data_IF_171148534380
#
_entry.id   IF_171148534380
#
_cell.length_a   1.000
_cell.length_b   1.000
_cell.length_c   1.000
_cell.angle_alpha   90.00
_cell.angle_beta   90.00
_cell.angle_gamma   90.00
#
_symmetry.space_group_name_H-M   'P 1'
#
loop_
_entity.id
_entity.type
_entity.pdbx_description
1 polymer ?
#
# COMPACT_ATOMS: atom_id res chain seq x y z
N UNK A 1 -23.46 4.17 13.04
CA UNK A 1 -22.78 3.98 12.18
C UNK A 1 -21.21 4.29 13.37
N UNK A 2 -20.68 3.29 13.81
CA UNK A 2 -19.15 3.54 14.12
C UNK A 2 -18.33 4.60 14.09
N UNK A 3 -18.77 5.77 14.95
CA UNK A 3 -17.43 6.84 14.65
C UNK A 3 -16.22 6.23 15.45
N UNK A 4 -15.08 6.95 14.97
CA UNK A 4 -13.87 7.11 16.10
C UNK A 4 -13.19 7.96 15.54
N UNK A 5 -12.28 8.45 16.45
CA UNK A 5 -11.50 9.83 16.60
C UNK A 5 -9.99 9.55 16.73
N UNK A 6 -8.90 9.23 16.17
CA UNK A 6 -7.75 9.26 15.51
C UNK A 6 -6.92 10.20 15.90
N UNK A 7 -6.28 10.46 16.84
CA UNK A 7 -4.62 11.17 16.88
C UNK A 7 -3.50 10.89 16.05
N UNK A 8 -3.02 11.28 14.97
CA UNK A 8 -1.95 11.12 14.83
C UNK A 8 -0.69 11.31 15.17
N UNK A 9 0.23 10.23 15.58
CA UNK A 9 1.18 10.61 16.12
C UNK A 9 2.53 10.83 15.19
N UNK A 10 2.77 11.78 15.80
CA UNK A 10 3.67 12.83 14.59
C UNK A 10 2.83 13.30 13.55
N UNK A 11 3.64 13.96 12.57
CA UNK A 11 3.20 14.85 11.14
C UNK A 11 2.31 14.05 10.22
N UNK A 12 0.80 14.16 10.40
CA UNK A 12 0.13 13.49 8.91
C UNK A 12 -0.83 14.23 8.51
N UNK A 13 -0.85 14.05 6.93
CA UNK A 13 -1.62 14.75 6.36
C UNK A 13 -2.27 13.74 5.29
N UNK A 14 -3.75 13.97 5.34
CA UNK A 14 -4.50 12.79 4.90
C UNK A 14 -5.03 13.43 3.52
N UNK A 15 -4.96 14.73 2.92
CA UNK A 15 -4.94 15.43 1.58
C UNK A 15 -3.52 14.64 0.86
N UNK A 16 -2.45 14.67 1.31
CA UNK A 16 -1.29 14.10 1.00
C UNK A 16 -1.28 12.73 0.89
N UNK A 17 -1.93 11.84 1.85
CA UNK A 17 -2.49 10.71 1.61
C UNK A 17 -3.11 10.28 0.29
N UNK A 18 -4.25 10.97 -0.25
CA UNK A 18 -5.80 10.73 -0.61
C UNK A 18 -4.64 11.28 -2.38
N UNK A 19 -3.65 12.11 -2.26
CA UNK A 19 -3.25 12.93 -3.26
C UNK A 19 -2.02 11.55 -3.96
N UNK A 20 -1.81 10.61 -3.23
CA UNK A 20 -0.32 10.21 -3.26
C UNK A 20 -1.31 8.58 -3.44
N UNK A 21 -2.78 8.42 -3.22
CA UNK A 21 -3.52 7.07 -3.16
C UNK A 21 -4.06 7.24 -4.74
N UNK A 22 -4.17 7.89 -5.78
CA UNK A 22 -4.71 8.49 -6.74
C UNK A 22 -4.22 8.06 -8.01
N UNK A 23 -2.43 7.89 -7.47
CA UNK A 23 -1.42 7.19 -8.41
C UNK A 23 -1.05 5.71 -8.16
N UNK A 24 -1.65 5.30 -6.40
CA UNK A 24 -1.34 4.11 -6.30
C UNK A 24 -2.32 2.70 -6.61
N UNK A 25 -1.73 1.57 -6.92
CA UNK A 25 -2.61 0.79 -7.76
C UNK A 25 -3.81 -0.04 -6.64
N UNK A 26 -3.46 0.35 -5.29
CA UNK A 26 -4.93 -0.07 -4.25
C UNK A 26 -6.08 0.65 -4.52
N UNK A 27 -5.94 1.64 -5.01
CA UNK A 27 -7.23 2.85 -4.87
C UNK A 27 -8.52 2.15 -6.17
N UNK A 28 -9.01 0.84 -5.16
CA UNK A 28 -10.59 0.51 -6.29
C UNK A 28 -11.15 1.32 -4.76
N UNK A 29 -11.61 2.13 -5.47
CA UNK A 29 -12.94 2.98 -4.58
C UNK A 29 -12.31 4.08 -3.78
N UNK A 30 -11.48 4.62 -3.71
CA UNK A 30 -10.91 6.32 -3.48
C UNK A 30 -11.57 6.99 -4.37
N UNK A 31 -12.73 6.87 -4.74
CA UNK A 31 -13.35 8.39 -5.26
C UNK A 31 -12.93 9.46 -4.88
N UNK A 32 -12.55 10.42 -5.20
CA UNK A 32 -12.25 11.62 -4.86
C UNK A 32 -13.88 12.12 -4.63
N UNK A 33 -14.68 12.00 -3.17
CA UNK A 33 -15.36 13.01 -3.15
C UNK A 33 -14.96 13.93 -3.06
N UNK A 34 -15.18 15.38 -3.87
CA UNK A 34 -14.82 16.65 -3.93
C UNK A 34 -14.75 17.44 -2.62
N UNK A 35 -14.26 17.03 -1.45
CA UNK A 35 -14.26 17.02 -0.20
C UNK A 35 -13.16 16.73 0.33
N UNK A 36 -12.68 17.22 1.71
CA UNK A 36 -11.97 16.58 2.37
C UNK A 36 -11.99 15.04 2.99
N UNK A 37 -12.59 14.46 2.59
CA UNK A 37 -13.11 12.86 2.97
C UNK A 37 -12.05 12.02 2.14
N UNK A 38 -11.61 10.73 2.32
CA UNK A 38 -11.00 9.64 2.12
C UNK A 38 -11.66 8.63 1.94
N UNK A 39 -12.61 8.20 1.26
CA UNK A 39 -13.45 7.33 1.13
C UNK A 39 -12.54 6.01 0.56
N UNK A 40 -12.74 4.31 1.60
CA UNK A 40 -11.78 3.45 1.57
C UNK A 40 -12.86 2.23 1.41
N UNK A 41 -12.95 1.38 0.35
CA UNK A 41 -13.95 0.01 -0.03
C UNK A 41 -13.01 -1.01 0.02
N UNK A 42 -13.19 -2.06 0.77
CA UNK A 42 -12.15 -3.37 1.04
C UNK A 42 -12.71 -4.45 1.43
N UNK A 43 -12.28 -5.48 1.48
CA UNK A 43 -12.53 -6.93 2.24
C UNK A 43 -12.13 -7.03 3.45
N UNK A 44 -12.60 -7.23 4.74
CA UNK A 44 -12.07 -6.68 6.14
C UNK A 44 -11.91 -8.55 5.88
N UNK A 45 -10.06 -8.66 6.55
CA UNK A 45 -9.27 -9.63 6.91
C UNK A 45 -10.53 -10.48 7.99
N UNK A 46 -10.08 -12.06 7.75
CA UNK A 46 -11.05 -13.17 8.49
C UNK A 46 -12.42 -13.09 6.75
N UNK A 47 -12.64 -12.17 5.84
CA UNK A 47 -12.91 -12.40 4.95
C UNK A 47 -14.31 -12.71 4.67
N UNK A 48 -15.34 -12.11 5.97
CA UNK A 48 -17.00 -12.35 5.73
C UNK A 48 -17.78 -11.20 5.15
N UNK A 49 -17.22 -10.40 4.96
CA UNK A 49 -17.98 -9.01 4.40
C UNK A 49 -16.45 -7.93 4.00
N UNK A 50 -17.11 -7.15 3.46
CA UNK A 50 -16.54 -6.11 2.84
C UNK A 50 -16.89 -4.87 3.76
N UNK A 51 -15.90 -3.93 3.97
CA UNK A 51 -16.11 -1.79 4.59
C UNK A 51 -16.16 -1.09 3.65
N UNK A 52 -16.78 0.07 4.08
CA UNK A 52 -16.36 1.30 3.18
C UNK A 52 -15.79 2.28 4.97
N UNK A 53 -14.99 2.44 4.40
CA UNK A 53 -14.39 3.45 5.97
C UNK A 53 -14.44 4.97 5.23
N UNK A 54 -14.74 5.62 5.55
CA UNK A 54 -14.05 6.95 4.97
C UNK A 54 -13.64 8.11 6.54
N UNK A 55 -12.80 8.38 6.03
CA UNK A 55 -11.70 9.36 6.83
C UNK A 55 -11.91 10.30 6.27
N UNK A 56 -11.94 11.51 7.37
CA UNK A 56 -11.60 12.90 6.71
C UNK A 56 -10.81 13.71 8.39
N UNK A 57 -10.46 15.17 7.66
CA UNK A 57 -9.33 15.69 8.35
C UNK A 57 -9.62 17.46 8.18
N UNK A 58 -9.42 17.74 8.93
CA UNK A 58 -9.98 19.43 8.96
C UNK A 58 -9.10 20.03 8.03
N UNK A 59 -7.80 19.69 8.57
CA UNK A 59 -6.51 20.12 8.84
C UNK A 59 -5.32 19.31 8.70
N UNK A 60 -4.13 19.45 8.22
CA UNK A 60 -3.13 18.73 8.32
C UNK A 60 -2.70 18.48 9.97
N UNK A 61 -2.25 17.77 10.48
CA UNK A 61 -1.77 17.13 11.83
C UNK A 61 -3.02 17.29 13.04
N UNK A 62 -4.22 17.40 12.70
CA UNK A 62 -5.74 18.06 13.28
C UNK A 62 -6.03 16.04 13.22
N UNK A 63 -6.81 16.10 14.51
CA UNK A 63 -7.64 14.34 14.37
C UNK A 63 -7.90 14.05 13.17
N UNK A 64 -8.57 12.54 12.78
CA UNK A 64 -8.59 12.34 12.04
C UNK A 64 -10.21 11.42 12.36
N UNK A 65 -11.13 11.64 11.33
CA UNK A 65 -12.46 11.15 11.66
C UNK A 65 -12.35 9.95 10.89
N UNK A 66 -13.31 9.38 11.95
CA UNK A 66 -12.97 7.84 11.07
C UNK A 66 -14.86 7.40 11.41
N UNK A 67 -15.50 7.30 9.87
CA UNK A 67 -16.30 6.43 10.04
C UNK A 67 -16.33 4.73 9.02
N UNK A 68 -17.44 4.06 10.16
CA UNK A 68 -17.23 2.43 9.13
C UNK A 68 -18.57 2.25 8.85
N UNK A 69 -18.63 1.37 7.66
CA UNK A 69 -19.91 1.28 7.71
C UNK A 69 -19.61 -0.50 6.81
N UNK A 70 -20.95 -1.14 6.30
CA UNK A 70 -20.66 -2.40 5.70
C UNK A 70 -20.51 -3.41 6.50
N UNK A 71 -19.67 -3.90 7.67
CA UNK A 71 -19.19 -4.72 8.40
C UNK A 71 -19.83 -4.93 9.88
N UNK A 72 -19.98 -6.34 10.00
CA UNK A 72 -19.89 -7.15 11.20
C UNK A 72 -18.66 -6.63 12.12
N UNK A 73 -17.62 -6.59 11.92
CA UNK A 73 -16.05 -5.97 12.94
C UNK A 73 -15.36 -4.81 12.39
N UNK A 74 -16.46 -3.71 12.58
CA UNK A 74 -16.08 -2.46 12.39
C UNK A 74 -14.57 -2.06 12.82
N UNK A 75 -13.93 -2.76 13.99
CA UNK A 75 -12.90 -2.27 14.56
C UNK A 75 -11.58 -2.76 13.92
N UNK A 76 -11.43 -4.05 13.08
CA UNK A 76 -11.07 -4.68 12.33
C UNK A 76 -10.31 -4.00 11.21
N UNK A 77 -12.10 -3.41 10.45
CA UNK A 77 -11.92 -2.68 9.16
C UNK A 77 -11.31 -1.10 9.36
N UNK A 78 -11.35 -0.59 10.40
CA UNK A 78 -10.49 0.63 10.83
C UNK A 78 -9.18 0.70 11.27
N UNK A 79 -8.62 -0.37 11.69
CA UNK A 79 -7.45 -0.70 12.32
C UNK A 79 -6.62 -1.10 10.38
N UNK A 80 -7.34 -1.84 9.70
CA UNK A 80 -7.07 -1.66 8.23
C UNK A 80 -7.15 -0.32 7.28
N UNK A 81 -8.16 0.22 7.66
CA UNK A 81 -8.13 1.72 7.09
C UNK A 81 -7.20 2.75 7.49
N UNK A 82 -6.54 2.28 9.04
CA UNK A 82 -5.45 3.11 9.15
C UNK A 82 -3.94 2.87 8.76
N UNK A 83 -3.83 1.74 8.89
CA UNK A 83 -2.74 0.86 8.70
C UNK A 83 -2.16 1.35 6.94
N UNK A 84 -3.50 1.36 6.29
CA UNK A 84 -3.55 1.71 4.42
C UNK A 84 -3.05 2.90 4.49
N UNK A 85 -3.27 3.74 5.51
CA UNK A 85 -3.10 5.42 5.56
C UNK A 85 -1.67 5.56 6.14
N UNK A 86 -0.95 4.35 7.29
CA UNK A 86 0.36 4.38 7.80
C UNK A 86 0.02 5.35 9.18
N UNK A 87 -1.23 5.83 9.58
CA UNK A 87 -2.34 5.73 10.53
C UNK A 87 -1.83 5.27 11.90
N UNK A 88 -1.24 3.53 11.89
CA UNK A 88 -1.06 2.91 12.95
C UNK A 88 0.08 2.92 13.72
N UNK A 89 1.00 3.33 12.74
CA UNK A 89 2.75 3.69 13.29
C UNK A 89 2.69 5.14 13.90
N UNK A 90 3.72 5.30 14.84
CA UNK A 90 4.08 6.31 15.38
C UNK A 90 5.25 6.78 15.00
N UNK A 91 4.90 8.17 13.60
CA UNK A 91 5.35 8.96 12.93
C UNK A 91 6.29 10.01 13.61
N UNK A 92 6.13 10.39 15.19
CA UNK A 92 6.59 11.29 16.37
C UNK A 92 8.00 11.98 15.41
N UNK A 93 9.06 10.23 15.01
CA UNK A 93 10.26 10.88 14.64
C UNK A 93 10.04 10.77 13.30
N UNK A 94 9.28 11.22 12.33
CA UNK A 94 9.41 10.67 11.07
C UNK A 94 10.66 12.10 10.42
N UNK A 95 10.04 13.30 10.82
CA UNK A 95 11.07 14.95 11.26
C UNK A 95 12.65 14.83 11.56
N UNK A 96 12.49 14.30 12.23
CA UNK A 96 13.94 13.78 13.01
C UNK A 96 14.93 13.38 11.87
N UNK A 97 14.62 12.35 10.53
CA UNK A 97 15.12 11.81 9.68
C UNK A 97 15.44 12.67 8.70
N UNK A 98 14.79 13.71 8.29
CA UNK A 98 15.05 14.97 7.55
C UNK A 98 15.85 16.00 8.02
N UNK A 99 15.87 15.77 9.28
CA UNK A 99 16.86 16.87 10.41
C UNK A 99 18.72 16.19 10.03
N UNK A 100 18.80 14.70 9.74
CA UNK A 100 19.79 14.01 10.17
C UNK A 100 20.46 14.01 8.66
N UNK A 101 19.51 13.86 7.45
CA UNK A 101 19.51 13.60 5.82
C UNK A 101 18.98 14.85 5.14
N UNK A 102 19.70 15.68 4.90
CA UNK A 102 19.14 17.18 3.66
C UNK A 102 18.29 16.32 2.73
N UNK A 103 18.33 15.59 1.95
CA UNK A 103 17.80 14.92 0.89
C UNK A 103 16.56 14.09 1.39
N UNK A 104 16.59 13.63 2.35
CA UNK A 104 15.06 13.39 2.92
C UNK A 104 14.42 14.73 3.37
N UNK A 105 14.86 15.70 4.02
CA UNK A 105 14.31 16.87 4.66
C UNK A 105 13.95 17.65 3.62
N UNK A 106 14.55 18.06 2.49
CA UNK A 106 13.73 18.74 1.09
C UNK A 106 12.50 17.43 0.89
N UNK A 107 12.54 16.92 0.73
CA UNK A 107 11.54 15.80 -0.10
C UNK A 107 10.62 15.75 1.46
N UNK A 108 11.12 15.75 2.20
CA UNK A 108 9.48 16.31 3.28
C UNK A 108 8.83 17.50 3.37
N UNK A 109 10.09 18.51 3.29
CA UNK A 109 9.47 19.85 2.87
C UNK A 109 8.51 19.97 1.73
N UNK A 110 8.97 19.40 0.48
CA UNK A 110 8.04 19.50 -0.72
C UNK A 110 6.65 18.25 -0.88
N UNK A 111 6.75 17.84 -0.32
CA UNK A 111 5.69 16.31 -0.48
C UNK A 111 5.39 16.54 1.32
N UNK A 112 5.02 17.80 2.27
CA UNK A 112 4.51 17.78 3.35
C UNK A 112 3.73 16.84 4.37
N UNK A 113 4.04 16.12 4.92
CA UNK A 113 3.45 15.06 5.93
C UNK A 113 2.74 14.29 5.12
N UNK A 114 3.33 13.74 4.06
CA UNK A 114 3.13 12.62 3.12
C UNK A 114 3.68 10.82 4.07
N UNK A 115 2.84 9.98 4.68
CA UNK A 115 2.93 8.56 5.21
C UNK A 115 3.23 8.19 3.78
N UNK A 116 3.47 6.75 3.32
CA UNK A 116 3.15 6.11 2.61
C UNK A 116 1.62 4.94 2.63
N UNK A 117 1.34 5.55 1.13
CA UNK A 117 -0.30 4.53 1.59
C UNK A 117 0.01 3.23 1.05
N UNK A 118 -0.31 2.04 2.16
CA UNK A 118 -0.37 0.74 1.88
C UNK A 118 -1.42 0.30 0.90
N UNK A 119 -1.40 -1.17 0.82
CA UNK A 119 -2.74 -2.10 0.15
C UNK A 119 -3.23 -2.16 1.75
N UNK A 120 -4.60 -2.76 1.35
CA UNK A 120 -5.54 -2.78 2.62
C UNK A 120 -5.18 -4.21 3.30
N UNK A 121 -4.69 -5.10 2.99
CA UNK A 121 -4.20 -6.43 3.10
C UNK A 121 -2.53 -6.84 2.43
N UNK A 122 -2.38 -7.98 2.88
CA UNK A 122 -1.59 -8.49 2.28
C UNK A 122 -2.00 -9.43 1.29
N UNK A 123 -3.35 -10.13 1.29
CA UNK A 123 -4.15 -10.71 0.23
C UNK A 123 -3.93 -9.41 -0.98
N UNK A 124 -4.48 -8.40 -0.88
CA UNK A 124 -4.62 -7.60 -2.19
C UNK A 124 -3.09 -7.28 -2.47
N UNK A 125 -2.21 -7.03 -1.62
CA UNK A 125 -1.04 -6.98 -2.07
C UNK A 125 -0.31 -7.62 -2.63
N UNK A 126 -0.19 -9.19 -2.60
CA UNK A 126 -0.08 -9.80 -3.17
C UNK A 126 -0.87 -10.67 -4.98
N UNK A 127 -2.33 -10.23 -4.41
CA UNK A 127 -2.74 -10.55 -5.97
C UNK A 127 -3.16 -9.43 -6.95
N UNK A 128 -2.44 -7.84 -6.63
CA UNK A 128 -2.51 -6.64 -7.32
C UNK A 128 -0.89 -6.82 -7.91
N UNK A 129 0.12 -7.56 -7.04
CA UNK A 129 1.34 -7.44 -7.64
C UNK A 129 1.27 -8.61 -8.58
N UNK A 130 1.03 -9.87 -8.86
CA UNK A 130 0.71 -10.70 -9.85
C UNK A 130 0.01 -10.42 -10.88
N UNK A 131 -1.12 -9.95 -10.71
CA UNK A 131 -1.91 -9.17 -11.72
C UNK A 131 -1.08 -7.94 -12.35
N UNK A 132 -0.46 -7.13 -11.50
CA UNK A 132 0.60 -6.25 -12.58
C UNK A 132 2.11 -7.22 -13.33
N UNK A 133 2.31 -8.48 -13.07
CA UNK A 133 3.51 -8.93 -13.22
C UNK A 133 3.34 -8.54 -15.26
N UNK A 134 4.50 -8.06 -15.44
CA UNK A 134 4.67 -8.15 -17.06
C UNK A 134 3.50 -7.30 -18.31
N UNK A 135 2.56 -6.52 -17.30
CA UNK A 135 1.80 -5.57 -18.35
C UNK A 135 1.95 -4.14 -17.88
N UNK A 136 1.92 -3.43 -18.80
CA UNK A 136 1.19 -1.79 -17.51
C UNK A 136 0.75 -1.41 -17.05
N UNK A 137 1.07 -0.66 -15.83
CA UNK A 137 0.48 -0.29 -14.65
C UNK A 137 -1.43 0.19 -14.84
N UNK A 138 -1.71 0.66 -16.37
CA UNK A 138 -3.08 1.05 -16.63
C UNK A 138 -3.95 -0.02 -16.68
N UNK A 139 -3.20 -1.50 -17.43
CA UNK A 139 -3.87 -2.46 -17.72
C UNK A 139 -3.99 -3.36 -16.64
N UNK A 140 -3.31 -3.28 -15.54
CA UNK A 140 -3.75 -3.57 -14.12
C UNK A 140 -4.58 -3.30 -13.31
N UNK A 141 -4.97 -2.01 -13.34
CA UNK A 141 -5.81 -1.12 -12.68
C UNK A 141 -7.03 -1.63 -13.45
N UNK A 142 -7.19 -1.67 -14.90
CA UNK A 142 -8.61 -2.12 -15.64
C UNK A 142 -8.97 -3.56 -15.07
N UNK A 143 -7.95 -3.96 -14.95
CA UNK A 143 -8.05 -5.62 -14.53
C UNK A 143 -8.40 -5.89 -12.94
N UNK A 144 -7.96 -4.53 -12.18
CA UNK A 144 -8.03 -4.72 -10.59
C UNK A 144 -9.68 -4.26 -10.37
N UNK A 145 -10.04 -3.23 -11.58
CA UNK A 145 -11.24 -2.43 -11.40
C UNK A 145 -12.55 -3.64 -11.96
N UNK A 146 -12.21 -4.38 -13.34
CA UNK A 146 -13.03 -5.54 -13.68
C UNK A 146 -13.24 -6.24 -12.33
N UNK A 147 -12.52 -6.93 -12.10
CA UNK A 147 -12.51 -8.25 -11.23
C UNK A 147 -13.57 -7.18 -9.85
N UNK A 148 -13.13 -6.23 -9.22
CA UNK A 148 -14.16 -5.74 -8.60
C UNK A 148 -15.78 -5.07 -8.45
N UNK A 149 -15.78 -5.21 -10.18
CA UNK A 149 -17.03 -4.79 -11.19
C UNK A 149 -17.78 -6.27 -10.62
N UNK A 150 -17.08 -7.38 -10.76
CA UNK A 150 -17.45 -8.50 -11.14
C UNK A 150 -18.11 -9.56 -10.05
N UNK A 151 -16.91 -9.47 -9.04
CA UNK A 151 -16.73 -10.48 -7.81
C UNK A 151 -16.61 -9.68 -6.64
N UNK A 152 -16.04 -8.26 -6.89
CA UNK A 152 -16.25 -7.41 -5.12
C UNK A 152 -18.04 -7.29 -4.73
N UNK A 153 -17.52 -7.11 -3.50
CA UNK A 153 -19.03 -6.50 -2.98
C UNK A 153 -18.92 -4.97 -3.31
N UNK A 154 -20.36 -4.89 -3.05
CA UNK A 154 -21.01 -3.51 -3.79
C UNK A 154 -21.60 -2.85 -2.48
N UNK A 155 -21.20 -1.22 -2.13
CA UNK A 155 -21.22 -1.03 -0.69
C UNK A 155 -21.73 0.38 -1.23
N UNK A 156 -22.92 0.59 -0.34
CA UNK A 156 -23.73 1.97 -0.91
C UNK A 156 -23.02 3.39 1.07
N UNK A 157 -22.91 4.29 0.17
CA UNK A 157 -22.57 5.78 1.17
C UNK A 157 -23.33 6.75 0.76
N UNK A 158 -24.26 7.13 1.29
CA UNK A 158 -25.42 8.24 0.99
C UNK A 158 -25.84 7.55 -0.34
N UNK A 159 -25.83 8.31 -1.29
CA UNK A 159 -26.22 8.07 -2.98
C UNK A 159 -25.10 7.44 -3.33
N UNK A 160 -23.55 7.29 -3.22
CA UNK A 160 -22.60 6.96 -4.03
C UNK A 160 -22.22 5.34 -3.81
N UNK A 161 -22.14 4.16 -4.35
CA UNK A 161 -21.97 2.68 -4.47
C UNK A 161 -20.31 3.07 -4.75
N UNK A 162 -20.04 2.16 -3.99
CA UNK A 162 -18.39 1.48 -4.00
C UNK A 162 -18.12 0.46 -3.88
N UNK A 163 -16.95 -0.14 -4.33
CA UNK A 163 -16.80 -1.80 -4.52
C UNK A 163 -15.52 -2.15 -4.62
N UNK A 164 -15.59 -3.22 -3.54
CA UNK A 164 -14.47 -3.62 -2.63
C UNK A 164 -13.84 -4.31 -4.00
N UNK A 165 -12.22 -4.59 -3.70
CA UNK A 165 -11.96 -5.76 -4.47
C UNK A 165 -12.63 -7.34 -3.85
N UNK A 166 -12.52 -8.11 -4.88
CA UNK A 166 -12.93 -9.92 -4.57
C UNK A 166 -12.69 -10.03 -3.20
N UNK A 167 -13.42 -10.23 -2.47
CA UNK A 167 -12.80 -11.32 -0.83
C UNK A 167 -12.21 -12.53 -1.81
N UNK A 168 -11.59 -13.56 -0.70
CA UNK A 168 -10.73 -14.68 -2.11
C UNK A 168 -11.73 -15.66 -2.49
N UNK A 169 -12.74 -16.27 -1.32
CA UNK A 169 -13.95 -17.29 -2.13
C UNK A 169 -14.78 -16.27 -3.61
N UNK A 170 -14.78 -15.27 -3.26
CA UNK A 170 -15.72 -14.65 -4.84
C UNK A 170 -14.33 -14.40 -5.76
N UNK A 171 -12.88 -14.75 -5.24
CA UNK A 171 -12.04 -14.24 -6.58
C UNK A 171 -11.20 -15.80 -6.90
N UNK A 172 -11.88 -17.02 -5.85
CA UNK A 172 -11.92 -18.15 -7.05
C UNK A 172 -13.17 -18.71 -7.87
N UNK A 173 -14.12 -17.71 -8.06
CA UNK A 173 -15.55 -17.84 -9.39
C UNK A 173 -15.12 -17.27 -10.84
N UNK A 174 -13.80 -16.59 -10.29
CA UNK A 174 -13.03 -15.61 -11.23
C UNK A 174 -12.32 -16.36 -12.41
N UNK A 175 -12.95 -17.41 -13.78
CA UNK A 175 -12.66 -18.25 -14.42
C UNK A 175 -12.29 -17.76 -15.72
N UNK A 176 -12.50 -17.04 -15.98
CA UNK A 176 -11.89 -15.95 -17.56
C UNK A 176 -11.97 -14.37 -17.18
N UNK A 177 -10.64 -14.17 -17.16
CA UNK A 177 -10.54 -12.64 -16.19
C UNK A 177 -9.95 -11.75 -17.95
N UNK A 178 -10.29 -10.57 -18.69
CA UNK A 178 -10.53 -10.15 -19.68
C UNK A 178 -8.61 -9.12 -18.98
N UNK A 179 -7.79 -9.80 -20.30
CA UNK A 179 -6.53 -9.30 -19.97
C UNK A 179 -5.68 -10.15 -19.23
N UNK A 180 -5.91 -11.34 -18.36
CA UNK A 180 -5.12 -12.47 -17.83
C UNK A 180 -4.84 -13.57 -18.92
N UNK A 181 -3.98 -14.09 -18.76
CA UNK A 181 -3.81 -16.04 -18.99
C UNK A 181 -4.19 -16.32 -18.73
N UNK A 182 -4.72 -17.71 -18.50
CA UNK A 182 -5.32 -18.86 -17.74
C UNK A 182 -4.27 -19.17 -16.52
N UNK A 183 -2.72 -19.70 -16.75
CA UNK A 183 -1.69 -19.42 -15.31
C UNK A 183 -1.45 -18.46 -14.54
N UNK A 184 -2.25 -17.14 -15.00
CA UNK A 184 -2.25 -16.08 -13.90
C UNK A 184 -3.49 -15.87 -13.27
N UNK A 185 -4.99 -16.26 -13.53
CA UNK A 185 -6.24 -16.47 -12.62
C UNK A 185 -6.09 -17.84 -11.87
N UNK A 186 -4.92 -18.98 -12.31
CA UNK A 186 -4.59 -19.90 -11.29
C UNK A 186 -3.74 -19.70 -10.47
N UNK A 187 -2.74 -18.69 -10.44
CA UNK A 187 -1.93 -17.97 -9.56
C UNK A 187 -2.73 -17.34 -8.81
N UNK A 188 -3.95 -16.63 -9.06
CA UNK A 188 -4.20 -15.68 -8.18
C UNK A 188 -5.54 -16.38 -6.93
N UNK A 189 -6.08 -17.28 -7.83
CA UNK A 189 -7.04 -18.93 -7.27
C UNK A 189 -5.79 -19.36 -6.24
N UNK A 190 -4.42 -19.90 -6.06
CA UNK A 190 -4.01 -19.93 -5.25
C UNK A 190 -3.44 -19.48 -4.05
N UNK A 191 -3.58 -17.95 -4.42
CA UNK A 191 -2.84 -17.10 -3.42
C UNK A 191 -4.71 -16.78 -2.85
N UNK A 192 -5.89 -16.79 -3.08
CA UNK A 192 -7.15 -16.79 -2.39
C UNK A 192 -7.41 -17.66 -1.54
N UNK A 193 -6.77 -19.42 -2.16
CA UNK A 193 -6.74 -19.98 -1.35
C UNK A 193 -5.70 -20.20 -0.14
N UNK A 194 -4.58 -19.71 -0.48
CA UNK A 194 -3.64 -19.05 1.02
C UNK A 194 -4.00 -17.91 2.14
N UNK A 195 -5.08 -17.12 1.22
CA UNK A 195 -5.96 -16.71 2.27
C UNK A 195 -6.85 -17.07 3.31
N UNK A 196 -7.32 -18.01 2.79
CA UNK A 196 -8.56 -18.56 3.20
C UNK A 196 -8.12 -19.41 4.32
N UNK A 197 -6.94 -20.18 3.79
CA UNK A 197 -5.93 -20.82 4.88
C UNK A 197 -4.91 -19.73 6.18
N UNK A 198 -5.16 -18.36 6.00
CA UNK A 198 -4.70 -17.65 6.76
C UNK A 198 -3.66 -17.58 6.83
N UNK A 199 -2.93 -17.98 5.49
CA UNK A 199 -1.13 -17.76 5.36
C UNK A 199 -0.69 -16.21 5.33
N UNK A 200 -1.95 -15.17 4.47
CA UNK A 200 -1.79 -13.90 4.20
C UNK A 200 -2.76 -13.41 4.92
N UNK A 201 -2.67 -13.73 6.64
CA UNK A 201 -2.96 -12.63 7.22
C UNK A 201 -2.10 -11.68 7.97
N UNK A 202 -2.14 -10.55 7.94
CA UNK A 202 -1.43 -8.91 7.45
C UNK A 202 -0.81 -9.06 8.67
N UNK A 203 -1.54 -9.26 10.23
CA UNK A 203 -0.78 -8.77 11.34
C UNK A 203 0.25 -9.98 11.87
N UNK A 204 0.10 -11.29 11.12
CA UNK A 204 0.52 -12.54 11.63
C UNK A 204 2.26 -12.37 10.37
N UNK A 205 1.61 -12.07 9.60
CA UNK A 205 2.98 -11.73 8.82
C UNK A 205 3.85 -10.68 8.60
N UNK A 206 3.25 -9.54 9.51
CA UNK A 206 4.30 -8.31 10.04
C UNK A 206 4.98 -8.32 11.28
N UNK A 207 4.40 -9.67 12.15
CA UNK A 207 5.10 -9.78 13.50
C UNK A 207 5.81 -10.84 13.26
N UNK A 208 6.36 -11.36 12.24
CA UNK A 208 7.46 -12.61 12.13
C UNK A 208 8.66 -11.99 11.59
N UNK A 209 9.54 -12.70 11.67
CA UNK A 209 10.65 -12.31 11.38
C UNK A 209 10.74 -12.16 9.71
N UNK A 210 11.31 -11.27 9.25
CA UNK A 210 11.40 -10.78 7.75
C UNK A 210 11.60 -12.26 7.25
N UNK A 211 12.95 -12.77 7.23
CA UNK A 211 13.08 -13.98 6.08
C UNK A 211 11.90 -14.52 6.73
N UNK A 212 11.45 -15.37 7.87
CA UNK A 212 10.45 -16.21 7.39
C UNK A 212 9.13 -15.81 7.11
N UNK A 213 8.95 -14.81 6.97
CA UNK A 213 7.55 -13.72 6.49
C UNK A 213 8.19 -13.97 4.80
N UNK A 214 9.24 -13.89 4.47
CA UNK A 214 9.82 -13.74 2.83
C UNK A 214 9.58 -15.09 2.42
N UNK A 215 9.87 -16.01 3.58
CA UNK A 215 9.74 -17.55 2.79
C UNK A 215 8.83 -17.99 2.52
N UNK A 216 7.73 -17.68 3.50
CA UNK A 216 6.62 -17.96 3.67
C UNK A 216 5.70 -17.26 2.02
N UNK A 217 5.60 -16.45 1.96
CA UNK A 217 5.62 -15.67 0.70
C UNK A 217 5.78 -15.79 -0.59
N UNK A 218 7.17 -16.53 -0.56
CA UNK A 218 7.72 -17.05 -1.97
C UNK A 218 7.36 -18.59 -2.03
N UNK A 219 6.61 -19.12 -1.07
CA UNK A 219 5.91 -20.39 -1.59
C UNK A 219 4.63 -20.29 -2.57
N UNK A 220 3.98 -18.98 -2.15
CA UNK A 220 2.94 -18.42 -3.07
C UNK A 220 2.99 -18.62 -4.87
N UNK A 221 1.90 -19.06 -5.25
CA UNK A 221 2.25 -19.41 -6.64
C UNK A 221 2.15 -18.23 -7.36
N UNK A 222 3.64 -18.00 -8.47
CA UNK A 222 4.29 -16.32 -9.39
C UNK A 222 4.54 -15.75 -8.37
N UNK A 223 4.69 -15.64 -7.30
CA UNK A 223 5.35 -14.80 -6.19
C UNK A 223 6.62 -15.07 -6.18
N UNK A 224 7.82 -13.93 -6.63
CA UNK A 224 9.22 -13.87 -6.68
C UNK A 224 9.78 -13.04 -6.17
N UNK A 225 10.98 -12.92 -5.00
CA UNK A 225 11.54 -11.58 -4.05
C UNK A 225 11.01 -10.37 -3.90
N UNK A 226 10.65 -10.12 -5.42
CA UNK A 226 10.34 -8.51 -5.59
C UNK A 226 8.82 -8.18 -5.19
N UNK A 227 8.32 -9.60 -5.72
CA UNK A 227 6.57 -9.26 -4.51
C UNK A 227 6.76 -9.80 -3.19
N UNK A 228 7.05 -10.47 -2.88
CA UNK A 228 7.20 -10.96 -1.59
C UNK A 228 7.61 -10.08 -0.69
N UNK A 229 8.55 -9.15 -1.02
CA UNK A 229 8.86 -8.04 -0.36
C UNK A 229 8.04 -6.48 -0.22
N UNK A 230 7.71 -6.24 -1.80
CA UNK A 230 7.24 -5.41 -1.67
C UNK A 230 5.60 -5.90 -0.86
N UNK A 231 4.97 -7.29 -1.00
CA UNK A 231 3.58 -7.82 -0.03
C UNK A 231 4.16 -7.45 1.40
N UNK A 232 4.87 -7.82 1.82
CA UNK A 232 5.80 -7.73 3.09
C UNK A 232 5.61 -5.71 3.24
N UNK A 233 6.44 -5.18 2.76
CA UNK A 233 6.74 -3.53 3.10
C UNK A 233 4.79 -2.83 2.85
N UNK A 234 4.44 -3.14 1.70
CA UNK A 234 3.31 -2.30 1.34
C UNK A 234 1.90 -2.84 1.59
N UNK A 235 1.98 -4.21 1.82
CA UNK A 235 0.68 -5.04 2.02
C UNK A 235 0.78 -5.35 3.82
N UNK A 236 1.60 -5.66 4.41
CA UNK A 236 1.90 -5.39 5.91
C UNK A 236 2.41 -3.81 6.79
N UNK A 237 2.82 -3.27 5.92
CA UNK A 237 2.96 -1.92 6.12
C UNK A 237 4.15 -2.03 7.31
N UNK A 238 5.09 -2.79 6.77
CA UNK A 238 6.38 -2.82 7.61
C UNK A 238 7.09 -1.62 7.19
N UNK A 239 7.37 -0.67 8.15
CA UNK A 239 7.88 0.55 8.07
C UNK A 239 9.92 0.58 8.26
N UNK A 240 10.30 -0.22 9.69
CA UNK A 240 12.14 -0.22 9.00
C UNK A 240 12.55 -1.21 8.65
N UNK A 241 12.13 -1.40 7.42
CA UNK A 241 12.73 -1.98 6.41
C UNK A 241 13.25 -1.45 5.10
N UNK A 242 13.84 -2.64 4.13
CA UNK A 242 14.46 -1.58 2.73
C UNK A 242 14.04 -2.91 2.15
N UNK A 243 13.44 -2.56 0.50
CA UNK A 243 13.19 -3.49 -0.56
C UNK A 243 14.74 -3.97 -1.09
N UNK A 244 14.85 -5.10 -1.55
CA UNK A 244 15.83 -5.51 -1.74
C UNK A 244 15.63 -5.31 -3.49
N UNK A 245 15.23 -4.43 -3.85
CA UNK A 245 15.26 -4.39 -5.66
C UNK A 245 15.89 -3.09 -5.58
N UNK A 246 16.56 -2.63 -7.31
CA UNK A 246 17.72 -2.03 -7.77
C UNK A 246 17.55 -0.15 -7.89
N UNK A 247 16.38 -0.34 -7.44
CA UNK A 247 15.51 0.91 -7.54
C UNK A 247 15.46 2.25 -6.24
N UNK A 248 15.94 1.62 -5.22
CA UNK A 248 16.21 2.04 -4.56
C UNK A 248 17.95 2.78 -4.57
N UNK A 249 18.76 1.96 -4.68
CA UNK A 249 20.07 2.36 -5.37
C UNK A 249 20.26 3.70 -6.49
N UNK A 250 19.30 3.36 -7.22
CA UNK A 250 19.02 4.58 -8.75
C UNK A 250 18.28 5.48 -7.88
N UNK A 251 17.71 5.62 -7.09
CA UNK A 251 16.86 6.68 -6.34
C UNK A 251 17.63 7.48 -5.28
N UNK A 252 18.77 7.12 -4.57
CA UNK A 252 19.54 7.29 -3.81
C UNK A 252 20.78 7.99 -4.75
N UNK A 253 21.02 7.60 -6.21
CA UNK A 253 22.08 8.02 -7.00
C UNK A 253 21.74 9.30 -7.21
N UNK A 254 20.56 9.60 -7.98
CA UNK A 254 20.31 10.80 -8.74
C UNK A 254 19.59 11.63 -7.35
N UNK A 255 19.05 11.24 -6.71
CA UNK A 255 18.70 12.58 -5.66
C UNK A 255 20.18 12.88 -4.35
N UNK A 256 20.57 11.90 -4.68
CA UNK A 256 21.98 12.51 -3.91
C UNK A 256 23.50 13.31 -4.38
N UNK A 257 22.72 13.25 -5.89
CA UNK A 257 23.87 13.56 -6.86
C UNK A 257 25.46 12.60 -7.03
N UNK A 258 24.89 11.41 -6.62
CA UNK A 258 26.44 10.22 -6.71
C UNK A 258 26.36 9.73 -8.76
N UNK A 259 27.08 9.59 -8.95
CA UNK A 259 27.80 8.83 -10.00
C UNK A 259 27.14 7.84 -10.50
N UNK A 260 26.56 7.24 -9.92
CA UNK A 260 25.85 5.74 -10.56
C UNK A 260 24.75 4.69 -8.71
N UNK A 261 24.68 4.00 -9.00
CA UNK A 261 24.21 3.40 -7.67
C UNK A 261 25.35 2.94 -6.17
N UNK A 262 24.97 3.60 -5.35
CA UNK A 262 26.26 3.56 -4.21
C UNK A 262 26.42 2.11 -4.04
N UNK A 263 27.73 2.07 -3.92
CA UNK A 263 28.07 0.64 -2.87
C UNK A 263 27.45 0.29 -2.16
N UNK A 264 27.96 -0.94 -1.80
CA UNK A 264 26.98 -1.78 -0.16
C UNK A 264 27.22 -0.79 1.39
N UNK A 265 28.66 -0.36 1.10
CA UNK A 265 28.80 0.40 2.45
C UNK A 265 28.15 2.18 2.40
N UNK A 266 28.32 2.44 1.40
CA UNK A 266 27.48 4.00 1.17
C UNK A 266 26.26 4.01 1.18
N UNK A 267 25.63 2.62 0.75
CA UNK A 267 24.22 2.15 0.52
C UNK A 267 23.32 2.40 1.93
N UNK A 268 24.16 0.73 2.99
CA UNK A 268 24.08 1.27 4.50
C UNK A 268 24.26 2.22 5.18
N UNK A 269 25.37 3.04 5.05
CA UNK A 269 25.40 3.84 5.44
C UNK A 269 24.14 5.23 5.30
N UNK A 270 23.87 5.37 4.26
CA UNK A 270 22.73 6.29 3.78
C UNK A 270 21.44 5.51 4.50
N UNK A 271 21.07 5.06 4.50
CA UNK A 271 19.89 3.87 4.77
C UNK A 271 19.79 4.15 6.33
N UNK A 272 20.97 3.55 6.58
CA UNK A 272 20.64 3.38 8.45
C UNK A 272 20.54 5.02 9.18
N UNK A 273 20.82 5.93 8.03
CA UNK A 273 20.15 7.24 8.54
C UNK A 273 18.74 7.59 8.43
N UNK A 274 18.02 6.40 7.80
CA UNK A 274 16.58 6.88 7.72
C UNK A 274 15.34 5.88 8.89
N UNK A 275 16.48 5.22 10.02
CA UNK A 275 16.00 4.24 10.95
C UNK A 275 15.42 5.47 12.29
N UNK A 276 14.18 4.78 12.44
CA UNK A 276 13.25 3.47 11.95
C UNK A 276 11.82 3.43 10.98
N UNK A 277 12.31 4.95 9.94
CA UNK A 277 11.03 5.00 8.77
C UNK A 277 12.25 4.38 7.64
N UNK A 278 12.99 3.54 7.13
CA UNK A 278 13.63 3.00 5.81
C UNK A 278 12.70 2.82 4.90
N UNK A 279 11.42 2.19 4.95
CA UNK A 279 10.14 2.28 4.07
C UNK A 279 9.84 3.14 3.75
N UNK A 280 9.39 4.12 4.58
CA UNK A 280 9.18 5.53 4.55
C UNK A 280 9.70 6.45 3.58
N UNK A 281 11.53 6.93 3.97
CA UNK A 281 12.22 7.36 3.53
C UNK A 281 12.32 6.48 1.69
N UNK A 282 12.39 5.47 1.64
CA UNK A 282 12.20 4.65 0.25
C UNK A 282 11.06 5.50 -0.99
N UNK A 283 10.03 5.23 0.05
CA UNK A 283 8.62 5.71 -0.81
C UNK A 283 8.86 6.81 -1.52
N UNK A 284 9.06 7.94 -0.38
CA UNK A 284 9.13 9.40 -0.64
C UNK A 284 10.27 9.81 -1.54
N UNK A 285 11.92 8.80 -1.55
CA UNK A 285 12.54 9.43 -2.45
C UNK A 285 11.65 8.98 -4.18
N UNK A 286 11.10 7.50 -4.02
CA UNK A 286 10.39 7.33 -5.13
C UNK A 286 9.33 8.59 -5.64
N UNK A 287 8.82 9.02 -4.80
CA UNK A 287 7.73 10.28 -5.17
C UNK A 287 8.54 11.54 -5.84
N UNK A 288 9.18 11.72 -4.83
CA UNK A 288 10.87 12.79 -5.60
C UNK A 288 11.08 12.59 -6.48
N UNK A 289 11.30 11.95 -7.13
CA UNK A 289 12.08 11.12 -8.71
C UNK A 289 10.49 10.98 -9.49
N UNK A 290 9.05 10.91 -9.29
CA UNK A 290 8.64 10.88 -10.64
C UNK A 290 7.75 11.88 -10.78
N UNK A 291 7.93 13.48 -9.69
CA UNK A 291 7.91 14.93 -10.21
C UNK A 291 8.92 15.59 -10.65
N UNK A 292 10.25 14.64 -10.48
CA UNK A 292 11.37 15.10 -11.18
C UNK A 292 11.54 15.01 -12.67
N UNK A 293 11.11 13.83 -13.02
CA UNK A 293 11.01 13.63 -14.44
C UNK A 293 9.84 12.91 -14.49
N UNK A 294 8.91 13.42 -15.00
CA UNK A 294 7.35 13.48 -15.94
C UNK A 294 7.44 12.69 -16.93
N UNK A 295 7.35 11.20 -16.69
CA UNK A 295 7.02 10.41 -17.97
C UNK A 295 8.75 9.49 -17.64
N UNK A 296 9.82 9.20 -17.52
CA UNK A 296 10.09 8.11 -16.67
C UNK A 296 9.77 6.84 -16.06
N UNK A 297 8.69 6.66 -16.12
CA UNK A 297 8.42 5.12 -15.97
C UNK A 297 9.55 4.28 -15.80
N UNK A 298 10.02 4.24 -15.03
CA UNK A 298 10.84 3.03 -14.79
C UNK A 298 10.67 1.67 -15.35
N UNK A 299 11.68 1.58 -16.51
CA UNK A 299 11.43 0.21 -17.32
C UNK A 299 11.81 -0.54 -16.40
N UNK A 300 11.48 -1.62 -16.13
CA UNK A 300 11.32 -2.83 -15.86
C UNK A 300 12.56 -3.45 -16.24
N UNK A 301 13.34 -3.88 -16.42
CA UNK A 301 13.99 -4.94 -16.92
C UNK A 301 14.11 -6.42 -16.34
#
# INVERSE_FOLDING_TARGET
MPSYTVEPRGPFSLAAADSFAGGFPAGIGGGAAGGPALVLAFPVEGWVDSAVVTLSQVADDEPVEAFVEGTADPEAALRQALRSVSLDHDGSGWPDVGARDPVVGRLQVAHRWLRPVCFYSAYEAVTSFVIGQRIARRQGARIKAWLGERYGDDKTLGSRSYRAFPRPQRLLEATDVPGLVAEKVRRLHGIAEAALDGELDTERLRAMPRADAIELLLRLPGVGPFTAEGTLLRGCGVVDELPGDPMTGEAIAELYGLPGPPDAETFARITDGWRPYRMWATVLLRVGLERASPGRSYRRS
#
